data_IF_045018058179
#
_entry.id   IF_045018058179
#
_cell.length_a   1.000
_cell.length_b   1.000
_cell.length_c   1.000
_cell.angle_alpha   90.00
_cell.angle_beta   90.00
_cell.angle_gamma   90.00
#
_symmetry.space_group_name_H-M   'P 1'
#
loop_
_entity.id
_entity.type
_entity.pdbx_description
1 polymer ?
#
# COMPACT_ATOMS: atom_id res chain seq x y z
N UNK A 1 12.44 -1.42 -1.99
CA UNK A 1 11.83 -1.33 -0.48
C UNK A 1 12.18 -0.30 0.59
N UNK A 2 12.14 0.37 1.70
CA UNK A 2 12.39 0.85 2.45
C UNK A 2 12.31 0.40 4.01
N UNK A 3 13.03 0.22 4.95
CA UNK A 3 12.98 -0.33 6.44
C UNK A 3 13.25 0.43 7.50
N UNK A 4 12.11 0.77 8.23
CA UNK A 4 13.12 2.25 9.48
C UNK A 4 12.42 0.98 10.56
N UNK A 5 13.34 1.39 11.51
CA UNK A 5 12.91 1.38 13.34
C UNK A 5 12.09 1.99 13.63
N UNK A 6 11.04 1.34 14.48
CA UNK A 6 9.46 2.38 15.16
C UNK A 6 9.66 1.66 16.10
N UNK A 7 10.82 1.94 17.03
CA UNK A 7 10.82 1.78 18.37
C UNK A 7 11.00 0.26 18.82
N UNK A 8 10.19 -1.10 19.40
CA UNK A 8 10.49 -2.18 19.35
C UNK A 8 9.87 -2.69 17.84
N UNK A 9 9.31 -2.19 17.22
CA UNK A 9 8.70 -2.98 16.00
C UNK A 9 9.58 -2.25 14.80
N UNK A 10 9.62 -2.90 13.48
CA UNK A 10 10.49 -2.19 12.39
C UNK A 10 9.02 -2.23 11.67
N UNK A 11 9.35 -1.30 10.43
CA UNK A 11 8.08 -0.67 9.12
C UNK A 11 8.69 -0.82 8.31
N UNK A 12 8.45 -1.51 7.25
CA UNK A 12 8.49 -1.45 5.86
C UNK A 12 7.59 -1.32 4.89
N UNK A 13 8.23 0.30 4.19
CA UNK A 13 7.63 0.66 2.95
C UNK A 13 8.33 -0.06 2.10
N UNK A 14 7.27 0.68 0.73
CA UNK A 14 7.02 -0.17 -0.61
C UNK A 14 6.30 0.31 -1.25
N UNK A 15 6.80 0.78 -3.14
CA UNK A 15 5.61 1.35 -4.08
C UNK A 15 5.25 -0.06 -4.71
N UNK A 16 4.08 -0.40 -4.22
CA UNK A 16 3.31 -1.53 -4.97
C UNK A 16 2.19 -0.92 -5.99
N UNK A 17 2.13 -1.32 -7.33
CA UNK A 17 1.32 -0.55 -8.47
C UNK A 17 1.40 1.03 -8.28
N UNK A 18 2.05 1.25 -8.37
CA UNK A 18 2.26 2.88 -8.03
C UNK A 18 2.12 3.30 -6.83
N UNK A 19 1.50 2.95 -5.77
CA UNK A 19 1.52 3.44 -4.29
C UNK A 19 2.35 3.10 -3.54
N UNK A 20 2.34 4.06 -2.11
CA UNK A 20 2.88 3.76 -0.95
C UNK A 20 2.40 2.63 -0.25
N UNK A 21 2.68 1.51 0.32
CA UNK A 21 2.46 0.91 1.54
C UNK A 21 3.26 1.03 2.29
N UNK A 22 2.90 0.52 3.44
CA UNK A 22 3.26 0.52 4.91
C UNK A 22 2.87 -0.73 5.54
N UNK A 23 3.88 -2.00 6.06
CA UNK A 23 3.00 -2.76 6.78
C UNK A 23 4.34 -2.83 8.17
N UNK A 24 3.83 -3.20 9.70
CA UNK A 24 4.69 -3.46 10.27
C UNK A 24 4.99 -4.93 10.95
N UNK A 25 5.91 -5.02 11.02
CA UNK A 25 6.53 -6.30 11.69
C UNK A 25 7.28 -6.41 13.11
N UNK A 26 7.40 -7.63 13.39
CA UNK A 26 8.50 -7.71 14.30
C UNK A 26 9.92 -8.16 14.07
N UNK A 27 10.70 -7.27 14.32
CA UNK A 27 12.12 -7.52 13.88
C UNK A 27 13.17 -5.90 14.24
N UNK A 28 13.82 -6.17 14.00
CA UNK A 28 14.75 -5.00 14.49
C UNK A 28 16.00 -5.08 13.17
N UNK A 29 16.18 -3.99 12.75
CA UNK A 29 17.73 -3.67 11.94
C UNK A 29 18.40 -3.99 13.02
N UNK A 30 19.63 -4.46 12.24
CA UNK A 30 21.08 -4.05 13.41
C UNK A 30 21.73 -3.20 12.88
N UNK A 31 22.72 -2.76 13.20
CA UNK A 31 23.65 -2.03 12.51
C UNK A 31 22.85 -0.23 11.83
N UNK A 32 22.02 -0.31 11.48
CA UNK A 32 20.95 1.15 10.78
C UNK A 32 19.45 1.18 11.66
N UNK A 33 19.23 2.29 11.35
CA UNK A 33 18.01 2.56 11.78
C UNK A 33 17.20 2.91 10.80
N UNK A 34 17.38 2.98 9.57
CA UNK A 34 16.33 2.92 8.35
C UNK A 34 17.55 3.07 7.21
N UNK A 35 17.04 2.30 6.22
CA UNK A 35 17.51 0.91 4.86
C UNK A 35 16.68 0.96 3.98
N UNK A 36 17.05 1.45 2.48
CA UNK A 36 16.55 1.22 1.13
C UNK A 36 16.85 -0.29 0.72
N UNK A 37 16.84 -1.69 0.50
CA UNK A 37 17.26 -2.73 -0.07
C UNK A 37 16.38 -3.08 -1.38
N UNK A 38 16.72 -3.84 -2.21
CA UNK A 38 16.37 -4.70 -2.80
C UNK A 38 15.10 -5.84 -2.50
N UNK A 39 13.65 -5.42 -3.07
CA UNK A 39 12.84 -6.78 -2.51
C UNK A 39 13.19 -8.01 -2.59
N UNK A 40 13.34 -8.35 -3.85
CA UNK A 40 13.71 -9.33 -4.08
C UNK A 40 14.99 -10.50 -3.35
N UNK A 41 16.19 -9.32 -3.09
CA UNK A 41 17.69 -9.81 -2.27
C UNK A 41 16.56 -10.20 -0.97
N UNK A 42 16.28 -9.56 -0.46
CA UNK A 42 15.68 -9.69 0.78
C UNK A 42 14.54 -10.76 1.02
N UNK A 43 13.90 -10.85 0.11
CA UNK A 43 12.85 -12.04 0.32
C UNK A 43 13.87 -13.34 -0.08
N UNK A 44 14.71 -13.27 -0.77
CA UNK A 44 16.04 -14.39 -1.05
C UNK A 44 16.22 -14.87 -0.12
N UNK A 45 17.05 -13.90 0.91
CA UNK A 45 17.69 -13.97 2.03
C UNK A 45 16.74 -14.42 3.26
N UNK A 46 15.50 -13.88 3.38
CA UNK A 46 14.30 -14.19 4.27
C UNK A 46 14.19 -16.12 4.01
N UNK A 47 13.79 -16.35 2.59
CA UNK A 47 13.55 -18.01 2.51
C UNK A 47 14.38 -18.72 3.04
N UNK A 48 15.97 -18.42 2.76
CA UNK A 48 17.25 -19.21 2.99
C UNK A 48 17.29 -18.95 4.69
N UNK A 49 16.99 -17.61 5.57
CA UNK A 49 17.33 -17.66 7.06
C UNK A 49 15.90 -18.67 7.72
N UNK A 50 14.60 -18.70 7.26
CA UNK A 50 13.90 -19.77 7.80
C UNK A 50 13.64 -21.12 8.24
N UNK A 51 14.77 -21.35 7.40
CA UNK A 51 15.40 -22.57 7.92
C UNK A 51 16.62 -22.84 8.96
N UNK A 52 17.74 -21.71 9.23
CA UNK A 52 18.35 -21.55 9.72
C UNK A 52 18.76 -20.39 10.99
N UNK A 53 18.54 -19.48 11.00
CA UNK A 53 18.53 -18.74 12.15
C UNK A 53 17.65 -17.88 12.58
N UNK A 54 17.83 -16.74 13.41
CA UNK A 54 16.47 -15.49 13.76
C UNK A 54 17.46 -14.14 13.35
N UNK A 55 18.01 -14.63 12.77
CA UNK A 55 18.94 -13.23 11.75
C UNK A 55 18.95 -13.14 10.46
N UNK A 56 18.37 -12.62 9.71
CA UNK A 56 18.32 -11.93 8.24
C UNK A 56 19.68 -11.24 7.79
N UNK A 57 20.45 -11.54 6.73
CA UNK A 57 21.28 -10.68 6.75
C UNK A 57 20.72 -9.67 5.60
N UNK A 58 20.95 -8.59 5.89
CA UNK A 58 20.22 -7.52 5.25
C UNK A 58 21.17 -7.30 3.80
N UNK A 59 19.89 -7.14 2.67
CA UNK A 59 21.21 -6.64 1.22
C UNK A 59 21.98 -5.64 1.40
N UNK A 60 22.78 -5.72 0.61
CA UNK A 60 23.15 -4.40 0.22
C UNK A 60 22.14 -2.74 0.46
N UNK A 61 22.88 -1.85 0.51
CA UNK A 61 21.98 -0.75 0.66
C UNK A 61 21.94 -0.01 -1.08
N UNK A 62 20.11 -0.10 -0.90
CA UNK A 62 19.66 0.60 -2.14
C UNK A 62 18.96 2.00 -2.16
N UNK A 63 19.22 2.97 -0.84
CA UNK A 63 18.77 4.19 -1.12
C UNK A 63 19.12 5.34 -1.69
N UNK A 64 19.74 5.16 -2.99
CA UNK A 64 19.81 6.03 -4.14
C UNK A 64 18.92 5.54 -4.75
N UNK A 65 18.41 4.41 -5.13
CA UNK A 65 17.29 4.05 -5.91
C UNK A 65 15.88 4.35 -4.93
N UNK A 66 15.68 4.64 -4.07
CA UNK A 66 14.16 4.65 -3.43
C UNK A 66 13.64 6.04 -3.91
N UNK A 67 12.30 6.06 -4.26
CA UNK A 67 11.68 6.63 -4.70
C UNK A 67 10.77 7.46 -4.36
N UNK A 68 10.30 7.17 -3.18
CA UNK A 68 8.74 7.47 -2.12
C UNK A 68 9.25 8.40 -0.99
N UNK A 69 8.21 9.51 -1.27
CA UNK A 69 7.75 10.27 -0.39
C UNK A 69 7.39 9.23 1.39
N UNK A 70 8.03 9.64 1.70
CA UNK A 70 7.25 8.98 3.63
C UNK A 70 6.35 10.01 3.65
N UNK A 71 5.06 9.61 3.84
CA UNK A 71 4.31 10.55 4.77
C UNK A 71 4.27 10.98 5.89
N UNK A 72 3.95 12.30 6.80
CA UNK A 72 3.48 12.32 8.10
C UNK A 72 3.18 11.54 8.73
N UNK A 73 3.71 11.48 9.95
CA UNK A 73 3.94 10.68 11.02
C UNK A 73 2.79 10.39 11.78
N UNK A 74 2.14 11.96 11.91
CA UNK A 74 1.36 12.09 12.63
C UNK A 74 0.19 13.50 11.79
N UNK A 75 -0.96 13.83 12.48
CA UNK A 75 -1.86 14.82 12.39
C UNK A 75 -2.65 13.91 11.18
N UNK A 76 -3.06 13.07 11.19
CA UNK A 76 -4.61 12.47 10.69
C UNK A 76 -5.45 12.74 10.98
N UNK A 77 -6.76 12.83 10.24
CA UNK A 77 -8.37 13.59 10.17
C UNK A 77 -8.74 12.41 9.86
N UNK A 78 -9.39 11.31 10.62
CA UNK A 78 -10.33 10.27 10.31
C UNK A 78 -11.28 11.25 9.24
N UNK A 79 -11.68 10.59 8.22
CA UNK A 79 -12.95 10.70 7.25
C UNK A 79 -13.93 10.00 7.61
N UNK A 80 -13.73 8.51 7.41
CA UNK A 80 -14.21 7.19 6.99
C UNK A 80 -13.89 5.81 7.56
N UNK A 81 -14.59 5.15 8.22
CA UNK A 81 -14.23 3.57 8.53
C UNK A 81 -15.00 2.77 7.52
N UNK A 82 -14.59 1.87 6.93
CA UNK A 82 -15.12 1.54 4.92
C UNK A 82 -15.24 0.38 5.84
N UNK A 83 -16.58 -0.65 6.11
CA UNK A 83 -16.34 -2.29 6.39
C UNK A 83 -15.40 -2.85 5.10
N UNK A 84 -14.21 -3.62 5.36
CA UNK A 84 -13.86 -4.16 4.62
C UNK A 84 -13.90 -4.79 3.56
N UNK A 85 -15.10 -6.42 4.21
CA UNK A 85 -15.98 -6.27 2.99
C UNK A 85 -16.45 -5.92 1.86
N UNK A 86 -16.83 -4.64 2.08
CA UNK A 86 -17.02 -3.76 0.84
C UNK A 86 -15.98 -3.02 0.04
N UNK A 87 -15.16 -3.09 0.21
CA UNK A 87 -14.29 -2.96 -0.31
C UNK A 87 -13.35 -4.19 -1.16
N UNK A 88 -13.60 -5.42 -0.49
CA UNK A 88 -13.18 -6.74 -1.40
C UNK A 88 -14.63 -6.74 -2.81
N UNK A 89 -15.56 -6.99 -2.56
CA UNK A 89 -16.66 -6.61 -3.24
C UNK A 89 -16.88 -5.74 -4.22
N UNK A 90 -16.00 -4.05 -3.91
CA UNK A 90 -15.82 -3.33 -4.82
C UNK A 90 -14.70 -4.01 -5.75
N UNK A 91 -13.69 -4.77 -5.49
CA UNK A 91 -12.92 -5.19 -6.15
C UNK A 91 -13.40 -5.90 -6.92
N UNK A 92 -14.16 -6.93 -6.48
CA UNK A 92 -14.74 -7.99 -7.38
C UNK A 92 -15.88 -7.76 -8.33
N UNK A 93 -16.75 -6.70 -8.11
CA UNK A 93 -17.10 -6.52 -9.15
C UNK A 93 -16.47 -5.11 -10.30
N UNK A 94 -15.64 -4.57 -9.94
CA UNK A 94 -14.51 -4.14 -10.86
C UNK A 94 -13.43 -5.41 -11.30
N UNK A 95 -13.54 -6.32 -11.40
CA UNK A 95 -12.52 -7.39 -11.63
C UNK A 95 -13.34 -8.20 -12.88
N UNK A 96 -14.49 -8.28 -12.08
CA UNK A 96 -15.53 -8.76 -13.38
C UNK A 96 -15.84 -8.44 -15.00
N UNK A 97 -15.66 -7.04 -14.85
CA UNK A 97 -15.40 -6.16 -15.94
C UNK A 97 -13.87 -5.96 -16.66
N UNK A 98 -13.34 -6.32 -15.81
CA UNK A 98 -12.11 -7.08 -16.77
C UNK A 98 -11.64 -8.26 -17.38
N UNK A 99 -12.58 -8.90 -17.21
CA UNK A 99 -12.59 -10.16 -17.59
C UNK A 99 -13.02 -10.25 -19.29
N UNK A 100 -13.97 -8.86 -19.58
CA UNK A 100 -14.39 -8.54 -20.58
C UNK A 100 -13.59 -7.86 -21.45
N UNK A 101 -12.27 -7.67 -21.20
CA UNK A 101 -11.00 -6.83 -21.96
C UNK A 101 -9.86 -7.39 -22.09
N UNK A 102 -9.68 -7.60 -24.02
CA UNK A 102 -8.54 -9.08 -24.06
C UNK A 102 -7.18 -8.16 -24.04
N UNK A 103 -7.10 -9.16 -24.15
CA UNK A 103 -4.81 -9.27 -23.90
C UNK A 103 -4.31 -8.13 -24.63
N UNK A 104 -4.50 -7.26 -24.93
CA UNK A 104 -3.80 -6.59 -26.20
C UNK A 104 -3.36 -4.87 -26.27
N UNK A 105 -4.29 -4.36 -25.47
CA UNK A 105 -3.89 -3.05 -24.68
C UNK A 105 -3.04 -2.92 -23.67
N UNK A 106 -2.72 -3.42 -22.97
CA UNK A 106 -2.27 -3.64 -21.45
C UNK A 106 -1.52 -2.64 -20.41
N UNK A 107 -0.53 -2.34 -21.11
CA UNK A 107 0.06 -0.84 -20.21
C UNK A 107 -0.27 0.46 -20.01
N UNK A 108 -1.15 0.73 -21.20
CA UNK A 108 -1.38 2.47 -20.81
C UNK A 108 -2.97 2.34 -20.38
N UNK A 109 -3.77 0.92 -21.33
CA UNK A 109 -4.98 1.12 -20.62
C UNK A 109 -5.40 0.53 -19.34
N UNK A 110 -3.90 -0.19 -18.82
CA UNK A 110 -4.31 -0.64 -17.65
C UNK A 110 -3.62 0.73 -16.91
N UNK A 111 -3.10 1.54 -16.87
CA UNK A 111 -2.52 2.56 -15.69
C UNK A 111 -3.83 3.39 -15.67
N UNK A 112 -4.66 4.00 -16.48
CA UNK A 112 -5.68 4.71 -16.86
C UNK A 112 -7.13 3.70 -16.03
N UNK A 113 -7.58 2.56 -16.34
CA UNK A 113 -8.10 1.52 -15.74
C UNK A 113 -7.66 1.38 -14.30
N UNK A 114 -6.37 1.12 -13.87
CA UNK A 114 -6.26 1.51 -12.52
C UNK A 114 -6.20 2.66 -11.60
N UNK A 115 -6.23 3.96 -12.37
CA UNK A 115 -6.84 5.30 -11.69
C UNK A 115 -8.32 5.62 -11.37
N UNK A 116 -8.53 4.38 -12.41
CA UNK A 116 -10.40 4.37 -12.18
C UNK A 116 -11.19 4.78 -10.74
N UNK A 117 -11.65 5.92 -10.51
CA UNK A 117 -12.41 5.95 -9.03
C UNK A 117 -13.72 4.23 -8.87
N UNK A 118 -13.40 3.62 -7.60
CA UNK A 118 -14.37 2.69 -7.70
C UNK A 118 -15.29 3.06 -6.62
N UNK A 119 -14.89 3.59 -5.74
CA UNK A 119 -15.38 3.68 -4.25
C UNK A 119 -14.98 5.06 -4.07
N UNK A 120 -16.08 6.43 -3.82
CA UNK A 120 -16.01 7.74 -3.33
C UNK A 120 -16.57 7.80 -1.85
N UNK A 121 -15.36 8.20 -0.88
CA UNK A 121 -15.94 8.19 0.58
C UNK A 121 -16.04 9.98 0.53
N UNK A 122 -17.53 10.00 1.28
CA UNK A 122 -17.98 11.37 1.49
C UNK A 122 -17.36 12.44 2.76
N UNK A 123 -16.77 13.00 2.09
CA UNK A 123 -15.61 14.17 3.29
C UNK A 123 -16.47 15.69 3.38
N UNK A 124 -17.16 15.74 4.54
CA UNK A 124 -17.92 16.76 4.79
C UNK A 124 -17.24 18.06 5.00
N UNK A 125 -17.90 19.22 4.08
CA UNK A 125 -16.97 20.53 3.80
C UNK A 125 -15.73 19.91 2.96
N UNK A 126 -15.52 19.12 2.68
CA UNK A 126 -14.50 18.94 1.29
C UNK A 126 -14.51 18.45 0.21
N UNK A 127 -13.75 18.06 -0.93
CA UNK A 127 -13.98 16.97 -1.85
C UNK A 127 -13.77 15.67 -1.62
N UNK A 128 -15.05 15.18 -1.97
CA UNK A 128 -15.13 13.70 -1.79
C UNK A 128 -13.52 13.34 -1.85
N UNK A 129 -13.21 12.10 -1.28
CA UNK A 129 -12.15 11.13 -1.43
C UNK A 129 -12.51 10.14 -2.61
N UNK A 130 -12.01 10.06 -3.67
CA UNK A 130 -12.18 9.10 -4.31
C UNK A 130 -11.34 7.98 -4.48
N UNK A 131 -11.34 6.73 -4.11
CA UNK A 131 -10.48 5.48 -3.76
C UNK A 131 -10.34 4.81 -5.84
N UNK A 132 -9.32 4.99 -5.62
CA UNK A 132 -9.30 3.84 -7.03
C UNK A 132 -9.21 2.79 -7.17
N UNK A 133 -9.66 2.14 -8.53
CA UNK A 133 -9.02 0.51 -8.74
C UNK A 133 -7.89 0.25 -8.22
N UNK A 134 -6.83 0.88 -8.22
CA UNK A 134 -5.18 0.71 -7.94
C UNK A 134 -5.05 0.57 -6.47
N UNK A 135 -5.66 1.50 -5.64
CA UNK A 135 -5.55 1.52 -4.19
C UNK A 135 -6.00 0.12 -3.53
N UNK A 136 -7.41 -0.17 -4.00
CA UNK A 136 -8.07 -1.60 -3.90
C UNK A 136 -7.38 -2.76 -4.10
N UNK A 137 -7.04 -2.41 -5.22
CA UNK A 137 -6.03 -3.91 -5.86
C UNK A 137 -4.81 -4.05 -5.03
N UNK A 138 -4.17 -2.97 -4.59
CA UNK A 138 -3.18 -3.20 -3.73
C UNK A 138 -3.39 -3.67 -2.38
N UNK A 139 -4.58 -3.00 -1.28
CA UNK A 139 -5.05 -3.50 -0.27
C UNK A 139 -5.16 -5.14 -0.46
N UNK A 140 -5.91 -5.39 -1.29
CA UNK A 140 -6.17 -7.01 -2.02
C UNK A 140 -4.67 -8.09 -1.77
N UNK A 141 -3.72 -7.41 -2.57
CA UNK A 141 -2.83 -8.01 -3.20
C UNK A 141 -1.68 -8.34 -2.23
N UNK A 142 -1.62 -6.93 -1.39
CA UNK A 142 -0.63 -7.16 0.01
C UNK A 142 -1.56 -7.47 1.20
N UNK A 143 -2.62 -8.43 1.15
CA UNK A 143 -3.05 -9.18 2.21
C UNK A 143 -3.55 -8.57 3.35
N UNK A 144 -3.86 -7.09 3.34
CA UNK A 144 -4.06 -5.79 4.30
C UNK A 144 -5.91 -6.13 4.48
N UNK A 145 -6.27 -6.76 3.46
CA UNK A 145 -7.94 -7.11 3.86
C UNK A 145 -8.34 -8.24 4.02
N UNK A 146 -7.28 -9.41 4.32
CA UNK A 146 -6.98 -10.44 5.00
C UNK A 146 -7.33 -11.04 6.38
N UNK A 147 -7.82 -10.19 6.87
CA UNK A 147 -8.54 -9.71 8.33
C UNK A 147 -9.82 -10.45 8.06
N UNK A 148 -10.53 -9.65 7.04
CA UNK A 148 -11.96 -9.89 7.22
C UNK A 148 -12.71 -11.18 7.38
N UNK A 149 -12.22 -12.53 6.73
CA UNK A 149 -12.63 -13.62 7.09
C UNK A 149 -12.34 -14.31 8.38
N UNK A 150 -11.26 -13.83 9.24
CA UNK A 150 -11.52 -13.74 10.41
C UNK A 150 -12.21 -12.98 11.72
N UNK A 151 -12.68 -11.76 11.28
CA UNK A 151 -13.62 -10.90 11.86
C UNK A 151 -14.29 -10.18 10.80
N UNK A 152 -15.63 -10.42 10.58
CA UNK A 152 -16.79 -9.40 9.75
C UNK A 152 -16.75 -7.75 9.98
N UNK A 153 -16.33 -7.75 11.28
CA UNK A 153 -16.10 -6.36 11.59
C UNK A 153 -14.95 -5.66 11.48
N UNK A 154 -14.23 -6.48 10.56
CA UNK A 154 -12.92 -5.78 10.34
C UNK A 154 -13.38 -4.14 9.73
N UNK A 155 -12.59 -2.89 9.94
CA UNK A 155 -12.52 -1.86 8.66
C UNK A 155 -11.10 -1.34 8.45
N UNK A 156 -11.62 -0.87 7.09
CA UNK A 156 -11.00 0.18 6.88
C UNK A 156 -10.34 1.53 6.72
N UNK A 157 -9.86 2.14 7.78
CA UNK A 157 -10.06 3.55 7.94
C UNK A 157 -9.07 4.74 7.13
N UNK A 158 -9.92 5.40 6.33
CA UNK A 158 -9.34 6.20 5.57
C UNK A 158 -9.47 7.70 6.16
N UNK A 159 -8.55 8.33 6.58
CA UNK A 159 -7.83 9.59 7.04
C UNK A 159 -7.08 10.53 6.05
N UNK A 160 -6.75 11.35 6.01
CA UNK A 160 -6.13 12.25 5.55
C UNK A 160 -5.08 13.43 6.32
N UNK A 161 -3.82 13.92 5.53
CA UNK A 161 -3.50 15.16 6.04
C UNK A 161 -2.63 15.72 5.29
N UNK A 162 -3.13 17.27 4.59
CA UNK A 162 -2.59 18.10 3.27
C UNK A 162 -2.79 17.49 2.35
N UNK A 163 -1.79 16.65 0.98
CA UNK A 163 -2.22 16.48 0.26
C UNK A 163 -2.21 14.24 0.46
N UNK A 164 -2.26 13.58 1.56
CA UNK A 164 -2.55 11.96 1.75
C UNK A 164 -3.79 11.68 1.84
N UNK A 165 -3.53 11.05 1.66
CA UNK A 165 -4.69 9.88 1.49
C UNK A 165 -4.34 8.30 2.29
N UNK A 166 -4.53 7.93 3.65
CA UNK A 166 -4.17 6.91 4.11
C UNK A 166 -5.57 5.86 4.09
N UNK A 167 -5.51 4.74 4.09
CA UNK A 167 -6.54 3.59 4.10
C UNK A 167 -5.48 2.94 4.90
N UNK A 168 -6.24 2.57 5.91
CA UNK A 168 -5.25 1.69 6.87
C UNK A 168 -6.08 0.80 7.71
N UNK A 169 -5.40 -0.43 7.39
CA UNK A 169 -5.65 -1.37 7.86
C UNK A 169 -5.14 -2.53 9.13
N UNK A 170 -5.61 -3.22 10.05
CA UNK A 170 -5.10 -3.84 10.72
C UNK A 170 -3.11 -4.77 10.57
N UNK A 171 -3.83 -4.85 9.64
CA UNK A 171 -2.66 -5.92 8.89
C UNK A 171 -1.83 -4.88 8.21
N UNK A 172 -1.78 -3.23 7.65
CA UNK A 172 -0.91 -2.58 7.44
C UNK A 172 -1.45 -1.14 6.70
N UNK A 173 -0.78 -0.32 5.69
CA UNK A 173 -1.79 0.50 4.64
C UNK A 173 -1.50 0.61 3.61
N UNK A 174 -1.94 1.13 2.91
CA UNK A 174 -2.02 2.06 1.17
C UNK A 174 -2.18 3.76 1.61
N UNK A 175 -1.18 4.15 0.63
CA UNK A 175 -1.21 5.73 0.94
C UNK A 175 -1.11 6.04 -0.36
N UNK A 176 -1.84 7.51 -0.65
CA UNK A 176 -1.70 8.02 -1.84
C UNK A 176 -1.29 9.54 -1.58
N UNK A 177 -1.01 10.19 -2.38
CA UNK A 177 -0.71 11.61 -2.28
C UNK A 177 -1.01 12.13 -3.63
N UNK A 178 -2.43 13.06 -3.25
CA UNK A 178 -3.32 13.91 -3.82
C UNK A 178 -2.34 15.14 -4.46
N UNK A 179 -2.27 15.37 -6.18
CA UNK A 179 -1.93 16.84 -6.47
C UNK A 179 -0.29 16.04 -7.03
N UNK A 180 0.15 14.88 -6.83
CA UNK A 180 1.36 14.59 -8.06
C UNK A 180 0.80 14.28 -8.92
N UNK A 181 0.70 15.66 -10.02
CA UNK A 181 0.90 15.39 -11.51
C UNK A 181 1.75 13.85 -11.72
N UNK A 182 1.70 12.51 -12.23
CA UNK A 182 2.69 11.96 -12.35
C UNK A 182 3.44 12.73 -13.69
N UNK A 183 5.02 12.89 -13.15
CA UNK A 183 5.60 14.20 -14.55
C UNK A 183 5.92 12.61 -15.00
N UNK A 184 5.26 11.54 -15.48
CA UNK A 184 5.47 10.55 -16.73
C UNK A 184 4.23 10.56 -17.26
N UNK A 185 3.37 11.72 -18.01
CA UNK A 185 2.35 12.12 -18.49
C UNK A 185 1.87 11.51 -19.22
N UNK A 186 1.12 10.29 -18.56
CA UNK A 186 0.48 9.17 -19.32
C UNK A 186 -0.75 9.43 -19.14
N UNK A 187 -1.70 10.16 -19.60
CA UNK A 187 -3.38 10.38 -19.73
C UNK A 187 -3.69 9.29 -20.84
#
# INVERSE_FOLDING_TARGET
MRIQTAGERSVIWAIVLGTLVRREFHGRLDGAADIAVSATDLATNLDVSVSTSAYVELPASADTKWRGTIPPAAGWRLIEDIPARALIDAVEAAGASLTDLEDHALNAAADSMLSQPVLTVDAPGETPIELSLRILLCLTRMGFLAGERADPGNVARVAVNGPWVIIATMQGAVYRRTGTIDLLGLS
#
